data_IF_478238390611
#
_entry.id   IF_478238390611
#
_cell.length_a   1.000
_cell.length_b   1.000
_cell.length_c   1.000
_cell.angle_alpha   90.00
_cell.angle_beta   90.00
_cell.angle_gamma   90.00
#
_symmetry.space_group_name_H-M   'P 1'
#
loop_
_entity.id
_entity.type
_entity.pdbx_description
1 polymer ?
#
# COMPACT_ATOMS: atom_id res chain seq x y z
N UNK A 1 -16.52 17.77 33.05
CA UNK A 1 -16.31 18.16 31.74
C UNK A 1 -15.03 19.29 31.60
N UNK A 2 -13.91 18.86 31.71
CA UNK A 2 -13.33 20.15 31.33
C UNK A 2 -12.76 19.98 29.91
N UNK A 3 -13.35 21.07 28.99
CA UNK A 3 -12.94 21.14 27.63
C UNK A 3 -11.40 21.65 27.69
N UNK A 4 -10.93 20.32 27.03
CA UNK A 4 -9.26 20.84 26.80
C UNK A 4 -9.39 21.75 25.31
N UNK A 5 -9.13 22.70 25.34
CA UNK A 5 -8.61 23.93 24.23
C UNK A 5 -7.17 23.78 24.06
N UNK A 6 -7.78 22.59 22.38
CA UNK A 6 -6.23 23.03 21.26
C UNK A 6 -5.92 24.15 21.37
N UNK A 7 -5.27 25.12 21.97
CA UNK A 7 -4.25 26.36 21.48
C UNK A 7 -3.80 25.88 20.18
N UNK A 8 -4.72 26.10 18.87
CA UNK A 8 -3.73 26.25 17.69
C UNK A 8 -2.65 27.62 17.94
N UNK A 9 -1.49 27.18 18.32
CA UNK A 9 -0.31 27.67 17.73
C UNK A 9 0.03 27.52 16.09
N UNK A 10 0.01 28.51 15.28
CA UNK A 10 -0.17 28.14 13.45
C UNK A 10 1.65 27.61 13.71
N UNK A 11 1.75 26.21 13.98
CA UNK A 11 2.98 25.84 13.38
C UNK A 11 3.47 25.90 11.84
N UNK A 12 4.36 26.20 11.83
CA UNK A 12 4.82 26.28 9.90
C UNK A 12 4.35 24.75 9.70
N UNK A 13 4.18 24.69 7.97
CA UNK A 13 3.60 23.48 8.11
C UNK A 13 4.81 22.76 7.45
N UNK A 14 6.17 23.65 7.37
CA UNK A 14 7.42 22.42 7.68
C UNK A 14 7.67 22.09 8.99
N UNK A 15 6.89 22.16 10.07
CA UNK A 15 7.21 21.72 11.09
C UNK A 15 5.76 20.77 11.10
N UNK A 16 5.21 20.09 10.06
CA UNK A 16 4.36 19.06 10.19
C UNK A 16 4.58 17.97 9.35
N UNK A 17 4.30 16.94 9.56
CA UNK A 17 4.12 15.61 8.40
C UNK A 17 3.01 15.24 8.79
N UNK A 18 2.49 14.71 7.92
CA UNK A 18 0.93 14.13 7.79
C UNK A 18 1.33 12.00 8.17
N UNK A 19 0.69 11.61 8.81
CA UNK A 19 0.23 10.71 9.68
C UNK A 19 -0.28 9.74 8.89
N UNK A 20 -0.14 8.43 8.16
CA UNK A 20 -1.29 8.05 8.23
C UNK A 20 -2.27 7.55 9.67
N UNK A 21 -3.59 7.50 9.24
CA UNK A 21 -4.48 7.22 9.93
C UNK A 21 -4.05 6.07 10.90
N UNK A 22 -4.19 4.73 10.83
CA UNK A 22 -3.67 4.26 11.63
C UNK A 22 -2.39 3.89 12.55
N UNK A 23 -1.17 4.68 11.61
CA UNK A 23 0.17 5.06 12.43
C UNK A 23 -0.48 5.81 13.18
N UNK A 24 -1.61 6.53 13.10
CA UNK A 24 -1.51 7.90 14.19
C UNK A 24 -1.91 7.42 15.25
N UNK A 25 -2.81 5.91 15.18
CA UNK A 25 -3.74 5.29 16.41
C UNK A 25 -2.68 4.85 17.24
N UNK A 26 -2.06 3.74 16.78
CA UNK A 26 -0.46 2.98 17.04
C UNK A 26 0.36 4.40 18.13
N UNK A 27 0.60 5.55 17.17
CA UNK A 27 1.17 6.86 18.15
C UNK A 27 0.31 7.11 19.23
N UNK A 28 -1.03 6.64 19.44
CA UNK A 28 -1.81 7.25 20.28
C UNK A 28 -2.31 8.94 19.73
N UNK A 29 -1.82 9.68 18.78
CA UNK A 29 -2.52 10.28 18.44
C UNK A 29 -3.73 10.69 17.48
N UNK A 30 -4.10 10.11 17.49
CA UNK A 30 -5.97 9.38 17.17
C UNK A 30 -6.28 8.16 17.70
N UNK A 31 -7.87 8.75 18.14
CA UNK A 31 -8.51 7.46 18.86
C UNK A 31 -9.66 7.04 17.47
N UNK A 32 -8.98 6.17 16.92
CA UNK A 32 -9.28 5.09 15.95
C UNK A 32 -9.89 3.73 16.09
N UNK A 33 -10.41 2.64 16.08
CA UNK A 33 -10.81 1.85 16.13
C UNK A 33 -10.49 1.02 14.78
N UNK A 34 -9.47 0.14 15.32
CA UNK A 34 -7.86 -1.08 14.30
C UNK A 34 -8.69 -2.01 14.20
N UNK A 35 -9.11 -2.77 13.36
CA UNK A 35 -9.12 -4.47 13.48
C UNK A 35 -7.68 -5.13 12.97
N UNK A 36 -6.57 -4.12 12.18
CA UNK A 36 -5.53 -4.63 11.88
C UNK A 36 -4.24 -3.26 12.55
N UNK A 37 -3.14 -3.31 13.48
CA UNK A 37 -2.79 -1.98 13.36
C UNK A 37 -1.31 -2.35 12.05
N UNK A 38 -1.06 -1.00 12.01
CA UNK A 38 0.17 -0.96 11.18
C UNK A 38 1.14 -1.68 11.49
N UNK A 39 1.91 -2.66 10.56
CA UNK A 39 3.43 -2.92 11.10
C UNK A 39 4.37 -2.16 10.41
N UNK A 40 4.18 -1.33 9.73
CA UNK A 40 4.95 -0.27 9.25
C UNK A 40 4.30 1.33 9.64
N UNK A 41 5.36 1.88 10.22
CA UNK A 41 5.25 3.52 10.22
C UNK A 41 4.72 4.54 9.02
N UNK A 42 3.81 4.73 8.61
CA UNK A 42 3.58 5.15 7.53
C UNK A 42 3.24 7.06 7.37
N UNK A 43 4.36 7.69 6.71
CA UNK A 43 4.59 9.07 7.14
C UNK A 43 4.36 9.54 5.57
N UNK A 44 4.13 10.62 5.28
CA UNK A 44 3.81 11.13 3.62
C UNK A 44 4.46 13.00 4.64
N UNK A 45 5.28 12.88 3.52
CA UNK A 45 5.98 14.10 2.97
C UNK A 45 5.19 15.29 1.60
N UNK A 46 4.64 16.30 1.75
CA UNK A 46 4.16 17.15 0.78
C UNK A 46 2.73 16.94 0.83
N UNK A 47 1.77 17.12 -0.59
CA UNK A 47 0.59 17.56 -0.42
C UNK A 47 0.62 17.40 -2.06
N UNK A 48 -0.35 18.46 -2.26
CA UNK A 48 -0.62 18.66 -3.69
C UNK A 48 1.04 18.76 -4.69
N UNK A 49 0.44 17.73 -5.60
CA UNK A 49 2.06 16.94 -6.66
C UNK A 49 2.07 17.63 -7.64
N UNK A 50 3.15 18.04 -8.11
CA UNK A 50 3.00 18.38 -9.71
C UNK A 50 3.38 17.70 -10.78
N UNK A 51 2.63 16.13 -10.38
CA UNK A 51 2.06 15.29 -11.64
C UNK A 51 0.89 15.17 -11.58
N UNK A 52 0.64 14.40 -12.90
CA UNK A 52 -0.94 14.80 -13.12
C UNK A 52 -1.66 13.55 -13.37
N UNK A 53 -1.12 12.07 -12.32
CA UNK A 53 -1.46 10.90 -12.83
C UNK A 53 -3.26 10.88 -12.63
N UNK A 54 -3.87 9.84 -13.35
CA UNK A 54 -5.30 10.21 -13.43
C UNK A 54 -6.33 9.80 -12.56
N UNK A 55 -5.51 8.72 -11.48
CA UNK A 55 -6.04 7.94 -10.52
C UNK A 55 -5.80 8.97 -9.40
N UNK A 56 -5.09 9.48 -9.10
CA UNK A 56 -4.37 10.17 -7.76
C UNK A 56 -5.02 11.85 -7.22
N UNK A 57 -5.67 11.68 -6.00
CA UNK A 57 -5.85 12.78 -5.24
C UNK A 57 -5.21 13.98 -5.08
N UNK A 58 -4.10 13.31 -5.35
CA UNK A 58 -2.72 14.35 -4.89
C UNK A 58 -2.20 14.90 -6.23
N UNK A 59 -2.60 14.55 -7.06
CA UNK A 59 -2.14 15.21 -8.84
C UNK A 59 -2.44 16.41 -8.97
N UNK A 60 -1.82 17.38 -9.81
CA UNK A 60 -2.02 19.03 -10.34
C UNK A 60 -3.66 19.45 -10.91
N UNK A 61 -3.87 18.14 -11.12
CA UNK A 61 -5.20 17.82 -12.21
C UNK A 61 -6.07 17.69 -11.57
N UNK A 62 -6.35 17.27 -10.27
CA UNK A 62 -7.21 16.58 -9.53
C UNK A 62 -8.17 17.75 -8.82
N UNK A 63 -9.15 17.94 -8.81
CA UNK A 63 -10.05 18.44 -8.08
C UNK A 63 -10.24 18.25 -6.34
N UNK A 64 -9.84 17.08 -6.51
CA UNK A 64 -9.84 16.21 -5.30
C UNK A 64 -9.22 17.04 -4.06
N UNK A 65 -9.51 16.87 -2.71
CA UNK A 65 -8.44 17.87 -1.93
C UNK A 65 -6.79 17.15 -1.70
N UNK A 66 -6.06 17.54 -2.18
CA UNK A 66 -4.41 17.08 -2.15
C UNK A 66 -4.29 17.01 0.18
N UNK A 67 -3.48 16.51 0.35
CA UNK A 67 -3.29 16.11 1.35
C UNK A 67 -3.12 17.69 2.36
N UNK A 68 -2.24 18.31 1.72
CA UNK A 68 -1.89 19.84 1.71
C UNK A 68 -2.63 20.95 0.98
N UNK A 69 -3.37 21.47 1.14
CA UNK A 69 -3.30 22.91 -0.02
C UNK A 69 -2.94 23.92 0.76
N UNK A 70 -1.48 24.36 -0.30
CA UNK A 70 -1.01 25.49 -0.18
C UNK A 70 -1.64 26.50 -0.26
N UNK A 71 -3.09 26.70 -1.25
CA UNK A 71 -3.49 27.47 -1.44
C UNK A 71 -5.12 26.98 -1.91
N UNK A 72 -5.73 26.61 -0.75
CA UNK A 72 -7.57 26.76 -1.20
C UNK A 72 -7.84 28.03 -1.55
N UNK A 73 -8.20 28.15 -3.11
CA UNK A 73 -8.70 29.24 -3.87
C UNK A 73 -9.54 29.97 -3.13
N UNK A 74 -10.61 29.69 -2.14
CA UNK A 74 -11.36 30.44 -1.04
C UNK A 74 -10.91 30.20 0.68
N UNK A 75 -10.19 30.07 1.31
CA UNK A 75 -9.43 30.38 2.43
C UNK A 75 -10.42 29.09 3.39
N UNK A 76 -11.17 29.08 2.89
CA UNK A 76 -11.66 27.97 3.82
C UNK A 76 -11.06 26.55 4.39
N UNK A 77 -10.96 26.38 5.53
CA UNK A 77 -11.02 25.68 6.72
C UNK A 77 -11.45 23.93 6.47
N UNK A 78 -11.06 23.26 5.40
CA UNK A 78 -11.68 21.73 5.25
C UNK A 78 -11.14 20.75 6.02
N UNK A 79 -12.13 20.15 6.39
CA UNK A 79 -12.04 19.13 6.77
C UNK A 79 -11.17 18.24 7.22
N UNK A 80 -9.99 17.49 8.52
CA UNK A 80 -9.12 16.53 7.70
C UNK A 80 -9.74 15.07 7.23
N UNK A 81 -10.93 14.97 7.35
CA UNK A 81 -11.70 13.51 6.60
C UNK A 81 -11.88 13.44 5.23
N UNK A 82 -10.99 14.51 4.63
CA UNK A 82 -10.77 14.39 2.88
C UNK A 82 -9.76 14.53 2.73
N UNK A 83 -8.54 14.34 3.21
CA UNK A 83 -7.43 14.43 2.89
C UNK A 83 -6.68 12.99 2.77
N UNK A 84 -7.06 12.01 1.35
CA UNK A 84 -6.54 11.17 1.18
C UNK A 84 -5.60 10.23 0.06
N UNK A 85 -4.82 9.54 0.65
CA UNK A 85 -4.08 8.64 -0.55
C UNK A 85 -4.59 7.56 -0.69
N UNK A 86 -5.13 7.26 -1.79
CA UNK A 86 -5.97 6.10 -1.88
C UNK A 86 -7.12 6.63 -1.03
N UNK A 87 -7.77 5.37 -0.10
CA UNK A 87 -8.58 5.34 0.77
C UNK A 87 -8.24 5.48 1.83
N UNK A 88 -7.08 5.80 2.15
CA UNK A 88 -6.44 6.14 3.73
C UNK A 88 -6.15 7.87 4.14
N UNK A 89 -6.47 7.92 5.40
CA UNK A 89 -6.70 9.56 5.99
C UNK A 89 -5.56 9.76 6.59
N UNK A 90 -4.66 11.10 5.72
CA UNK A 90 -3.17 11.86 6.06
C UNK A 90 -3.69 12.70 7.01
N UNK A 91 -4.21 12.83 8.31
CA UNK A 91 -3.49 14.57 8.86
C UNK A 91 -2.36 14.56 9.12
N UNK A 92 -1.85 15.87 9.36
CA UNK A 92 -1.02 16.31 9.48
C UNK A 92 -0.83 16.69 11.39
N UNK A 93 0.47 16.38 11.99
CA UNK A 93 0.98 16.31 13.48
C UNK A 93 1.74 17.08 13.28
N UNK A 94 2.18 17.86 14.79
CA UNK A 94 3.28 18.09 15.22
C UNK A 94 4.74 17.00 14.91
N UNK A 95 5.57 17.16 14.01
CA UNK A 95 6.79 16.36 13.72
C UNK A 95 7.80 16.44 14.97
N UNK A 96 7.66 17.31 15.98
CA UNK A 96 8.45 16.82 16.67
C UNK A 96 7.95 15.79 17.78
N UNK A 97 6.25 15.37 18.03
CA UNK A 97 5.64 14.90 18.31
C UNK A 97 5.22 13.55 17.90
N UNK A 98 5.38 13.79 16.52
CA UNK A 98 5.10 12.02 16.03
C UNK A 98 6.55 11.60 16.24
N UNK A 99 8.07 12.32 16.06
CA UNK A 99 9.36 11.70 16.11
C UNK A 99 9.21 11.17 17.60
N UNK A 100 9.07 12.04 18.82
CA UNK A 100 8.79 10.97 20.31
C UNK A 100 8.41 10.27 20.04
N UNK A 101 6.96 9.92 20.00
CA UNK A 101 6.36 8.72 19.70
C UNK A 101 6.67 7.32 19.27
N UNK A 102 7.19 7.92 17.90
CA UNK A 102 7.70 7.17 17.21
C UNK A 102 8.97 6.33 17.28
N UNK A 103 9.81 7.19 18.29
CA UNK A 103 10.57 6.83 19.29
C UNK A 103 10.31 5.59 20.81
N UNK A 104 9.54 5.85 20.62
CA UNK A 104 8.86 5.27 22.25
C UNK A 104 8.04 3.87 21.44
N UNK A 105 7.25 4.10 20.45
CA UNK A 105 6.30 2.86 19.64
C UNK A 105 7.84 2.25 19.42
N UNK A 106 9.34 2.12 18.78
CA UNK A 106 9.89 1.46 18.06
C UNK A 106 10.51 1.00 19.53
N UNK A 107 10.83 0.79 20.90
CA UNK A 107 11.33 0.69 21.80
C UNK A 107 10.32 -0.77 22.14
N UNK A 108 8.67 -0.38 22.29
CA UNK A 108 8.06 -1.30 22.24
C UNK A 108 7.67 -2.19 20.71
N UNK A 109 8.31 -2.16 19.93
CA UNK A 109 8.17 -3.11 19.32
C UNK A 109 7.08 -3.05 18.41
N UNK A 110 6.08 -2.04 18.56
CA UNK A 110 4.80 -1.79 18.07
C UNK A 110 5.16 -1.71 16.30
N UNK A 111 6.02 -1.24 15.38
CA UNK A 111 6.58 -0.91 14.25
C UNK A 111 7.95 -1.28 13.62
N UNK A 112 7.67 -2.39 12.79
CA UNK A 112 8.94 -3.25 12.36
C UNK A 112 9.77 -1.62 11.23
N UNK A 113 9.10 -0.89 11.07
CA UNK A 113 9.81 0.00 9.56
C UNK A 113 9.07 1.60 9.39
N UNK A 114 9.74 2.22 9.15
CA UNK A 114 9.15 3.77 8.27
C UNK A 114 8.83 3.39 6.92
N UNK A 115 8.12 3.66 6.34
CA UNK A 115 7.68 3.95 5.24
C UNK A 115 7.14 5.35 4.63
N UNK A 116 8.00 6.51 3.81
CA UNK A 116 7.93 7.93 3.52
C UNK A 116 6.98 7.82 2.03
N UNK A 117 5.79 7.71 2.27
CA UNK A 117 5.61 8.51 1.01
C UNK A 117 5.43 9.94 0.44
N UNK A 118 6.41 10.27 -0.70
CA UNK A 118 6.65 11.64 -0.87
C UNK A 118 6.31 11.90 -2.36
N UNK A 119 5.46 13.03 -2.05
CA UNK A 119 4.56 14.15 -3.48
C UNK A 119 5.52 15.01 -3.90
N UNK A 120 6.11 14.69 -5.34
CA UNK A 120 6.58 15.96 -5.75
C UNK A 120 6.28 17.27 -5.77
N UNK A 121 6.74 17.49 -4.66
CA UNK A 121 6.33 19.25 -3.95
C UNK A 121 7.57 20.21 -4.54
N UNK A 122 7.76 21.25 -3.79
CA UNK A 122 9.04 21.89 -3.57
C UNK A 122 9.92 21.06 -2.77
N UNK A 123 11.62 21.55 -2.79
CA UNK A 123 11.97 20.82 -1.96
C UNK A 123 12.07 19.67 -1.74
N UNK A 124 10.86 18.58 -2.30
CA UNK A 124 10.39 17.20 -2.05
C UNK A 124 11.47 16.32 -1.31
N UNK A 125 13.08 16.46 -2.28
CA UNK A 125 14.34 15.79 -2.29
C UNK A 125 14.44 15.84 -0.88
N UNK A 126 15.32 17.45 -1.02
CA UNK A 126 15.70 17.84 0.21
C UNK A 126 14.91 17.63 1.90
N UNK A 127 13.87 17.76 1.79
CA UNK A 127 12.85 17.38 2.98
C UNK A 127 12.75 16.40 3.16
N UNK A 128 12.93 15.21 2.49
CA UNK A 128 12.72 13.79 1.91
C UNK A 128 14.22 13.95 3.80
N UNK A 129 15.58 13.83 2.85
CA UNK A 129 16.77 13.64 3.57
C UNK A 129 16.44 14.52 5.15
N UNK A 130 15.75 15.25 5.34
CA UNK A 130 15.96 16.10 6.72
C UNK A 130 15.01 15.05 7.61
N UNK A 131 14.08 15.05 7.13
CA UNK A 131 13.05 13.45 7.51
C UNK A 131 13.57 12.25 8.32
N UNK A 132 14.40 11.90 7.11
CA UNK A 132 15.21 10.53 7.57
C UNK A 132 16.27 10.65 8.42
N UNK A 133 16.84 11.45 8.33
CA UNK A 133 18.02 12.19 9.87
C UNK A 133 17.42 11.96 10.63
N UNK A 134 15.97 12.94 10.39
CA UNK A 134 15.46 13.51 11.77
C UNK A 134 14.84 11.92 12.73
N UNK A 135 14.24 11.04 11.68
CA UNK A 135 13.91 9.77 12.20
C UNK A 135 14.97 8.77 12.43
N UNK A 136 16.19 8.48 12.28
CA UNK A 136 17.40 7.91 12.47
C UNK A 136 17.97 8.60 13.67
N UNK A 137 17.71 9.89 13.96
CA UNK A 137 18.48 10.45 15.48
C UNK A 137 17.41 9.60 16.87
N UNK A 138 16.06 9.24 15.91
CA UNK A 138 15.26 8.96 17.36
C UNK A 138 14.93 7.41 17.42
N UNK A 139 15.49 6.73 16.55
CA UNK A 139 15.40 5.45 16.27
C UNK A 139 15.80 4.71 15.62
N UNK A 140 16.35 3.13 15.34
CA UNK A 140 17.14 2.42 14.43
C UNK A 140 16.04 1.55 13.01
N UNK A 141 15.12 2.07 13.60
CA UNK A 141 13.88 1.24 12.33
C UNK A 141 14.25 1.62 11.24
N UNK A 142 14.60 0.43 10.29
CA UNK A 142 14.99 0.90 8.75
C UNK A 142 13.73 1.76 7.88
N UNK A 143 14.07 2.37 7.33
CA UNK A 143 13.03 2.99 6.37
C UNK A 143 13.26 3.07 4.70
N UNK A 144 11.90 3.20 4.22
CA UNK A 144 11.53 3.53 3.08
C UNK A 144 10.98 4.15 2.40
N UNK A 145 11.17 4.18 1.56
CA UNK A 145 11.12 5.46 0.74
C UNK A 145 9.98 5.57 -0.72
N UNK A 146 9.10 6.14 -1.07
CA UNK A 146 8.27 5.94 -2.41
C UNK A 146 8.45 7.33 -2.65
N UNK A 147 9.07 7.60 -3.75
CA UNK A 147 9.41 8.68 -3.88
C UNK A 147 10.11 8.49 -5.55
N UNK A 148 9.56 9.89 -6.21
CA UNK A 148 9.96 9.84 -7.63
C UNK A 148 11.71 10.43 -7.35
N UNK A 149 12.55 9.54 -7.81
CA UNK A 149 13.97 10.66 -8.38
C UNK A 149 14.20 11.24 -9.80
N UNK A 150 14.96 11.88 -9.78
CA UNK A 150 14.90 12.47 -10.83
C UNK A 150 16.28 11.73 -12.07
N UNK A 151 17.14 11.32 -11.47
CA UNK A 151 18.22 10.69 -12.12
C UNK A 151 18.84 9.34 -11.39
N UNK A 152 19.90 8.86 -11.15
CA UNK A 152 20.40 8.29 -10.73
C UNK A 152 21.05 8.54 -9.20
N UNK A 153 22.15 9.72 -9.38
CA UNK A 153 22.93 10.66 -9.02
C UNK A 153 21.62 10.88 -7.24
N UNK A 154 20.40 11.38 -7.48
CA UNK A 154 19.60 11.09 -6.75
C UNK A 154 18.75 9.92 -6.03
N UNK A 155 19.00 8.92 -6.87
CA UNK A 155 18.60 7.41 -6.28
C UNK A 155 20.22 7.19 -5.36
N UNK A 156 21.54 7.21 -5.81
CA UNK A 156 22.29 7.00 -5.03
C UNK A 156 22.26 8.04 -3.71
N UNK A 157 22.33 8.99 -3.37
CA UNK A 157 21.95 9.78 -2.77
C UNK A 157 21.30 9.51 -1.50
N UNK A 158 20.44 9.13 -1.91
CA UNK A 158 19.00 8.59 -0.94
C UNK A 158 19.48 7.03 -0.02
N UNK A 159 19.90 6.19 -0.87
CA UNK A 159 20.66 5.00 -0.66
C UNK A 159 21.15 5.83 0.85
N UNK A 160 22.00 6.28 0.35
CA UNK A 160 23.75 6.99 1.17
C UNK A 160 23.19 7.48 2.70
N UNK A 161 21.90 8.14 2.57
CA UNK A 161 21.45 8.81 3.90
C UNK A 161 20.91 7.71 4.47
N UNK A 162 20.57 6.37 4.23
CA UNK A 162 20.06 5.03 5.15
C UNK A 162 18.82 4.59 4.38
N UNK A 163 18.39 5.76 3.54
CA UNK A 163 16.70 4.79 2.83
C UNK A 163 17.46 2.85 2.36
N UNK A 164 16.54 2.17 2.86
CA UNK A 164 16.49 0.55 2.54
C UNK A 164 16.15 0.44 1.37
N UNK A 165 14.78 0.76 1.03
CA UNK A 165 14.14 0.61 -0.45
C UNK A 165 13.50 1.81 -0.81
N UNK A 166 14.16 2.19 -2.29
CA UNK A 166 13.68 3.22 -3.14
C UNK A 166 12.47 2.56 -4.00
N UNK A 167 11.08 2.68 -3.80
CA UNK A 167 10.05 2.67 -4.46
C UNK A 167 9.49 3.29 -4.88
N UNK A 168 9.19 2.90 -6.70
CA UNK A 168 9.15 3.62 -7.96
C UNK A 168 7.77 3.82 -8.26
N UNK A 169 6.97 4.79 -8.17
CA UNK A 169 5.38 4.73 -8.55
C UNK A 169 5.34 4.51 -10.59
N UNK A 170 5.73 3.16 -10.44
CA UNK A 170 5.60 2.72 -12.50
C UNK A 170 4.41 2.91 -12.43
N UNK A 171 3.19 2.51 -11.20
CA UNK A 171 1.86 2.10 -11.18
C UNK A 171 1.27 0.97 -12.17
N UNK A 172 1.86 1.80 -13.77
CA UNK A 172 1.11 0.82 -14.90
C UNK A 172 2.09 -0.25 -15.19
N UNK A 173 1.44 -1.78 -15.89
CA UNK A 173 2.49 -2.68 -16.08
C UNK A 173 2.76 -2.83 -18.07
N UNK A 174 1.61 -1.66 -18.48
CA UNK A 174 2.54 -1.46 -20.06
C UNK A 174 2.53 0.28 -20.22
N UNK A 175 3.21 0.92 -21.86
CA UNK A 175 3.48 2.07 -22.17
C UNK A 175 1.81 2.57 -22.20
N UNK A 176 1.49 2.04 -22.85
CA UNK A 176 -0.44 2.08 -23.61
C UNK A 176 -0.78 2.64 -22.36
N UNK A 177 -1.06 1.64 -21.06
CA UNK A 177 -1.86 2.37 -20.04
C UNK A 177 -1.06 3.58 -19.43
N UNK A 178 0.32 3.25 -18.68
CA UNK A 178 0.93 4.40 -18.43
C UNK A 178 1.23 5.77 -18.85
N UNK A 179 0.93 6.07 -19.92
CA UNK A 179 0.64 7.20 -21.02
C UNK A 179 -0.78 7.75 -21.16
N UNK A 180 -1.44 7.21 -20.97
CA UNK A 180 -3.02 7.56 -20.78
C UNK A 180 -3.34 7.93 -19.17
N UNK A 181 -2.74 7.40 -18.08
CA UNK A 181 -3.23 7.53 -16.82
C UNK A 181 -1.76 8.31 -15.80
N UNK A 182 -0.89 7.86 -16.21
CA UNK A 182 0.64 8.99 -15.31
C UNK A 182 0.76 10.25 -15.92
N UNK A 183 0.76 10.18 -17.26
CA UNK A 183 1.19 11.65 -18.43
C UNK A 183 2.56 11.61 -18.34
N UNK A 184 3.34 10.80 -18.15
CA UNK A 184 4.73 11.16 -17.75
C UNK A 184 5.76 10.26 -19.27
N UNK A 185 6.58 10.08 -18.94
CA UNK A 185 7.20 9.47 -19.89
C UNK A 185 7.87 8.10 -19.26
N UNK A 186 7.17 6.98 -20.33
CA UNK A 186 7.30 5.86 -19.60
C UNK A 186 9.32 5.45 -19.73
N UNK A 187 9.35 5.79 -21.03
CA UNK A 187 10.99 5.08 -20.99
C UNK A 187 12.12 5.84 -20.44
N UNK A 188 12.00 6.72 -20.02
CA UNK A 188 12.70 7.38 -18.77
C UNK A 188 12.42 6.77 -17.55
N UNK A 189 10.99 6.74 -17.60
CA UNK A 189 11.17 6.20 -15.87
C UNK A 189 11.35 4.59 -15.81
N UNK A 190 11.35 3.91 -16.91
CA UNK A 190 11.71 2.35 -16.95
C UNK A 190 13.03 1.89 -16.91
N UNK A 191 13.65 2.96 -17.59
CA UNK A 191 15.10 2.85 -17.60
C UNK A 191 16.17 3.60 -16.26
N UNK A 192 15.30 4.39 -15.67
CA UNK A 192 15.97 4.75 -14.19
C UNK A 192 15.42 3.55 -13.06
N UNK A 193 14.56 2.94 -13.34
CA UNK A 193 14.03 1.52 -12.60
C UNK A 193 15.14 0.67 -12.77
N UNK A 194 15.25 -0.03 -13.52
CA UNK A 194 16.56 -0.78 -14.12
C UNK A 194 17.85 -0.78 -14.12
N UNK A 195 18.04 0.88 -14.11
CA UNK A 195 19.79 1.00 -13.81
C UNK A 195 19.75 0.91 -12.55
N UNK A 196 18.93 1.32 -11.72
CA UNK A 196 18.65 1.81 -10.02
C UNK A 196 18.95 -0.28 -9.74
N UNK A 197 18.02 -0.90 -10.15
CA UNK A 197 18.14 -2.36 -10.24
C UNK A 197 19.52 -2.63 -9.91
N UNK A 198 20.24 -2.71 -11.76
CA UNK A 198 21.03 -3.27 -11.83
C UNK A 198 22.41 -2.34 -11.01
N UNK A 199 22.38 -1.17 -10.63
CA UNK A 199 23.61 -0.53 -9.81
C UNK A 199 23.32 -0.83 -8.24
N UNK A 200 21.59 -0.92 -7.85
CA UNK A 200 22.04 -1.20 -6.46
C UNK A 200 20.75 -2.40 -5.99
N UNK A 201 21.21 -3.76 -6.29
CA UNK A 201 20.07 -4.89 -6.38
C UNK A 201 19.51 -5.03 -4.81
N UNK A 202 18.67 -5.31 -4.72
CA UNK A 202 17.88 -5.43 -3.32
C UNK A 202 17.15 -4.52 -3.28
N UNK A 203 17.59 -3.07 -3.38
CA UNK A 203 17.47 -1.78 -2.59
C UNK A 203 15.60 -1.14 -3.72
N UNK A 204 15.57 -1.58 -4.56
CA UNK A 204 14.22 -1.27 -5.48
C UNK A 204 13.05 -1.80 -5.73
N UNK A 205 11.66 -0.98 -5.02
CA UNK A 205 10.50 -2.06 -5.45
C UNK A 205 10.43 -0.40 -6.59
N UNK A 206 8.89 -1.70 -6.46
CA UNK A 206 8.11 -1.09 -8.00
C UNK A 206 6.47 -1.20 -7.34
N UNK A 207 5.43 -0.25 -7.64
CA UNK A 207 4.03 -0.47 -7.56
C UNK A 207 3.94 -0.82 -8.61
N UNK A 208 2.94 -1.62 -8.32
CA UNK A 208 2.05 -1.70 -9.83
C UNK A 208 0.29 -1.99 -9.78
N UNK A 209 -0.39 -1.18 -10.29
CA UNK A 209 -2.02 -1.02 -10.37
C UNK A 209 -2.66 -1.72 -11.23
N UNK A 210 -3.67 -2.79 -10.40
CA UNK A 210 -4.34 -4.15 -11.66
C UNK A 210 -5.80 -2.92 -10.90
N UNK A 211 -5.95 -2.43 -12.87
CA UNK A 211 -7.54 -2.21 -12.92
C UNK A 211 -6.98 -0.72 -13.70
N UNK A 212 -6.14 -0.31 -14.24
CA UNK A 212 -5.40 0.73 -14.81
C UNK A 212 -6.16 0.65 -16.39
N UNK A 213 -6.02 -0.57 -16.56
CA UNK A 213 -6.49 -0.88 -18.08
C UNK A 213 -5.40 -2.41 -18.88
N UNK A 214 -4.54 -2.36 -18.27
CA UNK A 214 -3.88 -3.46 -18.52
C UNK A 214 -4.26 -5.20 -19.03
N UNK A 215 -4.33 -5.90 -19.72
CA UNK A 215 -4.38 -7.05 -19.30
C UNK A 215 -3.72 -7.95 -18.42
N UNK A 216 -4.20 -9.26 -18.02
CA UNK A 216 -3.68 -9.82 -17.21
C UNK A 216 -2.50 -10.64 -17.34
N UNK A 217 -2.26 -10.59 -18.78
CA UNK A 217 -0.82 -10.90 -19.26
C UNK A 217 0.38 -9.96 -19.36
N UNK A 218 0.01 -8.67 -20.01
CA UNK A 218 0.99 -7.06 -19.95
C UNK A 218 1.19 -7.22 -18.02
N UNK A 219 0.76 -7.52 -17.32
CA UNK A 219 0.64 -7.33 -15.43
C UNK A 219 1.85 -8.22 -15.52
N UNK A 220 1.71 -9.81 -15.77
CA UNK A 220 2.11 -10.92 -15.52
C UNK A 220 3.60 -10.79 -16.00
N UNK A 221 3.65 -10.40 -17.24
CA UNK A 221 4.67 -10.17 -17.84
C UNK A 221 5.84 -8.55 -17.15
N UNK A 222 5.28 -7.67 -16.42
CA UNK A 222 5.79 -6.55 -16.17
C UNK A 222 6.24 -7.11 -14.48
N UNK A 223 5.04 -8.36 -13.93
CA UNK A 223 6.04 -8.66 -12.91
C UNK A 223 7.19 -9.45 -13.18
N UNK A 224 7.00 -9.97 -13.83
CA UNK A 224 8.38 -11.23 -14.21
C UNK A 224 9.67 -10.32 -14.99
N UNK A 225 9.08 -9.00 -15.26
CA UNK A 225 10.77 -8.51 -15.80
C UNK A 225 10.96 -7.59 -14.19
N UNK A 226 10.29 -7.20 -13.69
CA UNK A 226 11.04 -6.79 -12.28
C UNK A 226 11.45 -7.88 -11.62
N UNK A 227 10.63 -9.35 -11.63
CA UNK A 227 11.27 -10.15 -10.76
C UNK A 227 12.26 -10.37 -10.79
N UNK A 228 13.04 -10.82 -12.62
CA UNK A 228 13.88 -10.64 -12.93
C UNK A 228 15.01 -9.80 -12.29
N UNK A 229 15.19 -8.76 -12.31
CA UNK A 229 15.73 -7.39 -12.06
C UNK A 229 15.84 -7.33 -10.29
N UNK A 230 15.73 -8.57 -9.45
CA UNK A 230 15.34 -8.49 -8.31
C UNK A 230 14.69 -7.20 -7.93
N UNK A 231 14.13 -6.80 -8.70
CA UNK A 231 12.90 -5.98 -7.98
C UNK A 231 11.74 -6.08 -7.16
N UNK A 232 11.51 -5.76 -5.96
CA UNK A 232 10.43 -6.09 -5.37
C UNK A 232 9.08 -5.13 -6.11
N UNK A 233 8.20 -6.12 -6.14
CA UNK A 233 6.98 -5.65 -6.50
C UNK A 233 6.21 -5.39 -5.76
N UNK A 234 5.00 -4.59 -5.63
CA UNK A 234 3.68 -4.01 -4.26
C UNK A 234 2.99 -4.11 -5.56
N UNK A 235 1.63 -4.60 -5.28
CA UNK A 235 0.58 -4.88 -5.76
C UNK A 235 -0.59 -4.40 -5.40
N UNK A 236 -1.41 -3.41 -5.91
CA UNK A 236 -2.47 -2.66 -5.48
C UNK A 236 -3.42 -2.89 -6.48
N UNK A 237 -4.61 -2.65 -6.36
CA UNK A 237 -6.22 -2.73 -6.80
C UNK A 237 -6.45 -1.42 -6.91
N UNK A 238 -6.52 -0.71 -8.49
CA UNK A 238 -6.91 0.24 -8.44
C UNK A 238 -8.52 0.40 -7.47
N UNK A 239 -8.31 2.28 -7.37
CA UNK A 239 -9.68 2.52 -6.47
C UNK A 239 -9.94 3.33 -6.64
N UNK A 240 -11.10 4.00 -6.87
CA UNK A 240 -11.51 5.43 -7.59
C UNK A 240 -11.22 6.51 -6.30
N UNK A 241 -11.02 7.48 -6.88
CA UNK A 241 -11.06 8.48 -5.51
C UNK A 241 -11.61 9.52 -6.05
N UNK A 242 -13.38 9.79 -5.58
CA UNK A 242 -13.49 11.01 -5.81
C UNK A 242 -12.67 12.57 -6.23
N UNK A 243 -13.31 12.71 -7.44
CA UNK A 243 -12.53 14.27 -7.66
C UNK A 243 -11.25 14.02 -8.59
N UNK A 244 -10.67 12.73 -8.80
CA UNK A 244 -9.50 12.19 -9.86
C UNK A 244 -10.47 12.01 -11.08
N UNK A 245 -9.48 12.02 -12.24
CA UNK A 245 -10.56 12.00 -13.19
C UNK A 245 -10.44 10.22 -13.98
N UNK A 246 -10.19 9.78 -12.83
CA UNK A 246 -11.19 8.46 -13.04
C UNK A 246 -11.73 7.99 -11.74
N UNK A 247 -12.18 8.91 -11.25
CA UNK A 247 -13.53 8.45 -10.15
C UNK A 247 -14.66 7.84 -10.73
N UNK A 248 -14.90 7.59 -11.85
CA UNK A 248 -16.23 6.80 -12.22
C UNK A 248 -15.93 5.47 -12.96
N UNK A 249 -14.39 4.93 -12.78
CA UNK A 249 -14.42 3.97 -13.18
C UNK A 249 -14.08 3.13 -12.26
N UNK A 250 -14.89 1.73 -12.34
CA UNK A 250 -15.04 0.39 -11.58
C UNK A 250 -13.50 -0.29 -10.88
N UNK A 251 -13.45 -0.40 -9.56
CA UNK A 251 -12.21 -1.07 -8.79
C UNK A 251 -12.25 -2.31 -9.70
N UNK A 252 -11.13 -3.16 -10.20
CA UNK A 252 -10.86 -4.36 -10.82
C UNK A 252 -11.73 -5.46 -10.46
N UNK A 253 -12.22 -6.59 -11.08
CA UNK A 253 -12.96 -7.55 -10.80
C UNK A 253 -12.01 -8.28 -9.23
N UNK A 254 -12.82 -9.07 -8.42
CA UNK A 254 -12.03 -9.21 -7.14
C UNK A 254 -11.29 -10.94 -8.22
N UNK A 255 -11.65 -11.36 -8.96
CA UNK A 255 -11.29 -12.81 -9.21
C UNK A 255 -9.58 -12.26 -10.37
N UNK A 256 -9.92 -11.12 -11.39
CA UNK A 256 -8.86 -10.35 -11.60
C UNK A 256 -7.66 -10.45 -10.77
N UNK A 257 -7.97 -9.84 -10.27
CA UNK A 257 -6.66 -9.25 -8.54
C UNK A 257 -6.36 -10.45 -8.00
N UNK A 258 -7.08 -11.19 -8.14
CA UNK A 258 -7.23 -13.11 -7.16
C UNK A 258 -5.72 -13.28 -8.29
N UNK A 259 -5.78 -13.59 -9.27
CA UNK A 259 -5.10 -14.25 -10.15
C UNK A 259 -3.88 -13.15 -10.44
N UNK A 260 -3.62 -11.77 -10.25
CA UNK A 260 -2.80 -11.37 -9.98
C UNK A 260 -2.10 -11.60 -8.99
N UNK A 261 -2.54 -11.51 -7.79
CA UNK A 261 -1.78 -11.72 -6.63
C UNK A 261 -1.04 -13.13 -6.82
N UNK A 262 -1.57 -14.31 -7.17
CA UNK A 262 -0.85 -15.75 -7.70
C UNK A 262 -0.15 -15.29 -8.53
N UNK A 263 0.22 -15.39 -9.73
CA UNK A 263 0.61 -14.61 -10.49
C UNK A 263 2.10 -14.25 -10.06
N UNK A 264 1.81 -12.72 -9.26
CA UNK A 264 3.16 -12.63 -8.57
C UNK A 264 3.63 -13.32 -7.57
N UNK A 265 2.89 -13.86 -6.57
CA UNK A 265 3.29 -15.09 -5.46
C UNK A 265 4.27 -15.94 -6.01
N UNK A 266 3.86 -17.08 -7.32
CA UNK A 266 4.33 -18.04 -7.78
C UNK A 266 5.73 -17.31 -8.56
N UNK A 267 5.49 -16.14 -9.15
CA UNK A 267 6.94 -15.45 -10.15
C UNK A 267 7.98 -14.88 -8.94
N UNK A 268 7.54 -14.46 -8.06
CA UNK A 268 8.59 -13.96 -7.27
C UNK A 268 8.89 -14.90 -5.96
N UNK A 269 8.52 -16.59 -5.48
CA UNK A 269 9.08 -17.42 -4.99
C UNK A 269 9.96 -18.20 -5.74
N UNK A 270 10.06 -17.96 -7.15
CA UNK A 270 10.39 -18.97 -8.38
C UNK A 270 9.74 -20.06 -8.61
N UNK A 271 8.67 -20.30 -8.04
CA UNK A 271 7.73 -21.50 -8.05
C UNK A 271 6.85 -21.78 -9.65
N UNK A 272 6.99 -20.61 -10.52
CA UNK A 272 6.36 -21.02 -11.77
C UNK A 272 7.09 -19.23 -12.57
N UNK A 273 6.98 -19.53 -13.81
CA UNK A 273 7.71 -18.90 -14.86
C UNK A 273 6.27 -18.18 -15.90
N UNK A 274 6.62 -17.12 -16.85
CA UNK A 274 5.53 -17.14 -17.67
C UNK A 274 5.40 -18.19 -18.79
N UNK A 275 5.85 -19.21 -19.18
CA UNK A 275 6.09 -20.27 -20.22
C UNK A 275 5.14 -20.88 -18.97
N UNK A 276 4.76 -20.95 -18.17
CA UNK A 276 4.18 -21.96 -17.20
C UNK A 276 2.48 -21.38 -17.32
N UNK A 277 1.98 -20.36 -17.77
CA UNK A 277 0.96 -19.70 -18.08
C UNK A 277 0.71 -19.64 -19.15
N UNK A 278 -0.61 -20.03 -19.05
CA UNK A 278 -1.67 -19.79 -20.42
C UNK A 278 -2.67 -19.00 -20.13
N UNK A 279 -2.60 -18.22 -21.24
CA UNK A 279 -3.35 -16.93 -21.67
C UNK A 279 -4.73 -16.88 -22.77
N UNK A 280 -5.69 -16.47 -22.60
CA UNK A 280 -6.54 -16.42 -23.67
C UNK A 280 -5.90 -15.22 -24.64
N UNK A 281 -6.87 -15.43 -25.82
CA UNK A 281 -6.32 -14.19 -26.96
C UNK A 281 -6.32 -13.29 -26.73
N UNK A 282 -7.39 -12.74 -25.81
CA UNK A 282 -7.44 -11.22 -25.04
C UNK A 282 -6.49 -10.96 -23.70
N UNK A 283 -5.92 -12.26 -23.31
CA UNK A 283 -4.48 -11.85 -22.72
C UNK A 283 -5.44 -12.09 -21.04
N UNK A 284 -6.12 -12.63 -20.94
CA UNK A 284 -6.91 -12.93 -19.55
C UNK A 284 -6.14 -14.30 -19.12
N UNK A 285 -5.61 -14.26 -17.89
CA UNK A 285 -4.99 -15.72 -17.68
C UNK A 285 -5.94 -16.56 -17.28
N UNK A 286 -5.51 -18.14 -17.99
CA UNK A 286 -6.71 -18.50 -17.93
C UNK A 286 -6.21 -20.07 -17.36
N UNK A 287 -4.54 -20.35 -17.53
CA UNK A 287 -4.25 -21.62 -16.34
C UNK A 287 -2.55 -21.34 -16.10
N UNK A 288 -1.86 -21.39 -14.72
CA UNK A 288 -1.05 -21.05 -13.89
C UNK A 288 -0.19 -22.43 -14.27
N UNK A 289 -0.38 -23.73 -14.92
CA UNK A 289 0.28 -24.72 -15.09
C UNK A 289 0.50 -25.63 -13.75
N UNK A 290 0.22 -25.33 -12.79
CA UNK A 290 0.57 -25.76 -11.70
C UNK A 290 -0.21 -27.04 -11.08
N UNK A 291 -0.45 -27.94 -10.89
CA UNK A 291 -1.25 -29.39 -10.89
C UNK A 291 -1.80 -29.39 -9.46
N UNK A 292 -1.22 -28.84 -8.22
CA UNK A 292 -1.19 -28.66 -7.11
C UNK A 292 -1.42 -27.28 -6.30
N UNK A 293 -1.96 -26.42 -7.41
CA UNK A 293 -2.10 -24.77 -7.31
C UNK A 293 -2.68 -24.65 -5.86
N UNK A 294 -3.68 -25.44 -5.33
CA UNK A 294 -5.00 -24.89 -4.41
C UNK A 294 -3.84 -25.19 -2.87
N UNK A 295 -3.21 -26.15 -3.04
CA UNK A 295 -2.07 -26.87 -1.91
C UNK A 295 -1.33 -25.52 -1.93
N UNK A 296 -0.72 -25.27 -2.89
CA UNK A 296 0.76 -24.03 -3.18
C UNK A 296 -0.32 -22.84 -2.54
N UNK A 297 -1.10 -22.58 -2.59
CA UNK A 297 -2.03 -21.49 -1.82
C UNK A 297 -2.33 -21.92 -0.55
N UNK A 298 -2.43 -22.67 -0.29
CA UNK A 298 -3.26 -23.40 1.34
C UNK A 298 -3.25 -21.91 2.84
N UNK A 299 -1.74 -21.81 2.99
CA UNK A 299 -0.90 -20.73 3.28
C UNK A 299 -1.89 -19.19 3.66
N UNK A 300 -2.58 -19.20 2.21
CA UNK A 300 -2.98 -17.90 2.22
C UNK A 300 -2.23 -16.57 1.97
N UNK A 301 -0.42 -16.93 1.56
CA UNK A 301 0.32 -15.68 1.76
C UNK A 301 0.38 -14.95 0.39
N UNK A 302 0.11 -15.74 -0.84
CA UNK A 302 -0.40 -15.35 -1.89
C UNK A 302 -1.10 -14.24 -1.68
N UNK A 303 -2.09 -13.98 -1.22
CA UNK A 303 -3.06 -12.91 -0.88
C UNK A 303 -3.16 -12.34 0.22
N UNK A 304 -2.05 -11.81 0.62
CA UNK A 304 -1.72 -10.90 1.61
C UNK A 304 -1.29 -9.80 1.05
N UNK A 305 -0.75 -8.68 2.07
CA UNK A 305 -0.58 -7.63 1.17
C UNK A 305 1.30 -7.80 1.10
N UNK A 306 1.50 -6.72 -0.66
CA UNK A 306 2.95 -7.37 -1.00
C UNK A 306 3.44 -6.32 -1.03
N UNK A 307 5.48 -6.27 -1.30
CA UNK A 307 5.50 -4.97 -1.47
C UNK A 307 7.21 -4.84 -0.45
N UNK A 308 8.14 -4.05 -0.13
CA UNK A 308 8.78 -4.24 0.68
C UNK A 308 8.22 -5.08 2.03
N UNK A 309 9.72 -5.46 2.51
CA UNK A 309 9.17 -6.80 3.86
C UNK A 309 8.32 -5.69 5.04
N UNK A 310 7.69 -6.47 5.91
CA UNK A 310 6.51 -5.82 6.89
C UNK A 310 5.86 -4.83 6.74
N UNK A 311 5.78 -4.57 5.01
CA UNK A 311 4.30 -3.56 4.75
C UNK A 311 3.10 -4.41 4.55
N UNK A 312 2.03 -4.38 5.36
CA UNK A 312 0.89 -4.76 5.98
C UNK A 312 -0.42 -3.74 5.49
N UNK A 313 -0.33 -2.70 5.10
CA UNK A 313 -1.18 -1.66 4.81
C UNK A 313 -2.49 -2.06 4.69
N UNK A 314 -3.06 -1.95 6.32
CA UNK A 314 -4.61 -2.42 6.15
C UNK A 314 -5.84 -1.39 5.78
N UNK A 315 -6.23 -1.68 4.72
CA UNK A 315 -7.52 -1.54 4.06
C UNK A 315 -7.28 -0.31 3.47
N UNK A 316 -5.92 -0.25 2.52
CA UNK A 316 -5.37 0.74 1.61
C UNK A 316 -5.89 0.84 0.30
N UNK A 317 -6.43 -0.80 -0.10
CA UNK A 317 -7.63 -0.90 -1.49
C UNK A 317 -8.88 -1.24 -1.17
N UNK A 318 -8.92 -1.48 -0.04
CA UNK A 318 -10.68 -2.03 0.53
C UNK A 318 -11.34 -1.13 1.50
N UNK A 319 -12.50 -1.11 1.70
CA UNK A 319 -13.61 -0.78 3.35
C UNK A 319 -13.16 -1.70 3.75
N UNK A 320 -13.16 -1.59 5.26
CA UNK A 320 -13.02 -2.53 6.32
C UNK A 320 -14.02 -3.60 6.01
N UNK A 321 -15.13 -3.41 5.72
CA UNK A 321 -16.48 -4.16 5.32
C UNK A 321 -15.92 -5.18 4.41
N UNK A 322 -14.76 -4.87 3.69
CA UNK A 322 -14.58 -5.99 2.41
C UNK A 322 -15.68 -5.90 1.29
N UNK A 323 -15.17 -6.19 -0.23
CA UNK A 323 -14.53 -7.40 -0.46
C UNK A 323 -12.76 -6.98 -0.14
N UNK A 324 -12.33 -7.37 0.45
CA UNK A 324 -10.81 -7.31 0.54
C UNK A 324 -9.90 -8.01 -0.69
N UNK A 325 -8.97 -6.84 -1.35
CA UNK A 325 -7.64 -7.00 -2.17
C UNK A 325 -6.65 -7.89 -1.26
N UNK A 326 -6.38 -6.76 -0.41
CA UNK A 326 -5.03 -7.21 0.60
C UNK A 326 -5.65 -7.58 1.81
N UNK A 327 -4.78 -8.56 2.14
CA UNK A 327 -4.90 -9.40 3.49
C UNK A 327 -3.45 -8.73 4.22
N UNK A 328 -3.87 -7.46 5.29
CA UNK A 328 -3.01 -6.96 6.39
C UNK A 328 -2.44 -7.86 7.25
N UNK A 329 -2.27 -9.05 7.55
CA UNK A 329 -2.39 -10.30 8.36
C UNK A 329 -2.28 -11.85 7.73
N UNK A 330 -2.05 -12.25 7.97
CA UNK A 330 -2.11 -14.29 8.03
C UNK A 330 -3.80 -14.16 7.67
N UNK A 331 -3.96 -14.87 6.80
CA UNK A 331 -5.27 -15.31 6.61
C UNK A 331 -5.29 -17.20 7.48
N UNK A 332 -6.65 -16.61 7.52
CA UNK A 332 -7.41 -17.95 8.63
C UNK A 332 -7.70 -19.32 7.05
N UNK A 333 -7.37 -20.29 7.40
CA UNK A 333 -7.56 -21.49 6.58
C UNK A 333 -8.73 -20.79 5.71
N UNK A 334 -9.76 -21.27 6.84
CA UNK A 334 -11.09 -20.15 5.60
C UNK A 334 -11.10 -19.11 4.86
N UNK A 335 -10.70 -18.00 4.92
CA UNK A 335 -10.07 -17.26 4.25
C UNK A 335 -9.61 -17.77 2.90
N UNK A 336 -8.41 -18.08 3.25
CA UNK A 336 -7.49 -18.28 2.35
C UNK A 336 -7.96 -19.62 0.95
N UNK A 337 -9.37 -20.72 1.54
CA UNK A 337 -9.96 -21.22 0.94
C UNK A 337 -10.94 -20.30 -0.17
N UNK A 338 -11.42 -19.16 0.86
CA UNK A 338 -12.17 -18.55 -0.10
C UNK A 338 -11.17 -17.81 -1.35
N UNK A 339 -10.37 -17.24 -0.56
CA UNK A 339 -9.51 -16.96 -1.79
C UNK A 339 -9.07 -17.26 -2.81
N UNK A 340 -9.15 -18.80 -2.73
CA UNK A 340 -8.44 -20.03 -3.74
C UNK A 340 -9.77 -20.05 -4.52
N UNK A 341 -10.93 -19.96 -3.99
CA UNK A 341 -12.39 -19.98 -4.75
C UNK A 341 -12.89 -18.59 -5.42
N UNK A 342 -12.05 -17.58 -5.03
CA UNK A 342 -12.39 -16.22 -5.89
C UNK A 342 -11.65 -16.40 -7.17
N UNK A 343 -10.74 -17.09 -7.06
CA UNK A 343 -10.00 -17.34 -9.03
C UNK A 343 -10.88 -17.92 -9.84
N UNK A 344 -11.74 -18.61 -9.47
CA UNK A 344 -12.79 -19.12 -10.64
C UNK A 344 -14.32 -18.76 -10.62
N UNK A 345 -14.21 -17.50 -10.10
CA UNK A 345 -15.64 -16.66 -9.56
C UNK A 345 -15.73 -15.58 -10.85
N UNK A 346 -15.41 -15.70 -11.82
CA UNK A 346 -15.06 -14.58 -13.10
C UNK A 346 -15.54 -15.94 -14.54
N UNK A 347 -16.57 -17.10 -14.77
CA UNK A 347 -17.17 -17.33 -15.71
C UNK A 347 -18.63 -17.02 -16.11
N UNK A 348 -18.98 -16.76 -16.60
CA UNK A 348 -20.26 -16.48 -17.10
C UNK A 348 -21.63 -15.94 -16.47
N UNK A 349 -21.43 -14.39 -16.26
CA UNK A 349 -22.59 -13.75 -16.38
C UNK A 349 -22.41 -12.24 -16.34
N UNK A 350 -22.63 -12.39 -17.85
CA UNK A 350 -23.57 -10.78 -18.40
C UNK A 350 -23.30 -10.64 -19.85
N UNK A 351 -23.88 -11.74 -20.48
CA UNK A 351 -24.85 -11.35 -21.85
C UNK A 351 -26.39 -10.77 -21.33
N UNK A 352 -25.84 -9.49 -21.85
CA UNK A 352 -26.84 -8.24 -21.63
C UNK A 352 -27.79 -9.22 -22.56
N UNK A 353 -28.84 -9.63 -22.58
CA UNK A 353 -30.04 -9.90 -23.23
C UNK A 353 -30.99 -8.13 -23.41
N UNK A 354 -30.52 -7.95 -24.68
CA UNK A 354 -31.37 -6.98 -25.18
C UNK A 354 -32.19 -6.91 -25.33
N UNK A 355 -33.71 -6.08 -24.78
CA UNK A 355 -34.80 -6.13 -25.17
C UNK A 355 -35.03 -5.94 -26.04
N UNK A 356 -36.12 -6.33 -27.08
CA UNK A 356 -35.95 -5.79 -28.25
C UNK A 356 -37.07 -5.12 -28.46
N UNK A 357 -36.20 -4.04 -29.38
CA UNK A 357 -36.70 -2.39 -29.88
C UNK A 357 -38.09 -2.68 -31.00
N UNK A 358 -38.96 -2.34 -30.44
CA UNK A 358 -40.59 -2.61 -31.20
C UNK A 358 -40.02 -1.62 -32.46
N UNK A 359 -39.90 -2.39 -33.65
CA UNK A 359 -40.27 -1.74 -34.85
C UNK A 359 -41.93 -0.30 -34.97
N UNK A 360 -41.21 0.42 -35.47
CA UNK A 360 -41.78 1.73 -35.83
C UNK A 360 -41.49 2.85 -36.75
N UNK A 361 -41.58 2.52 -37.97
CA UNK A 361 -41.14 3.45 -38.98
C UNK A 361 -42.46 4.07 -39.12
N UNK A 362 -42.28 5.36 -39.36
CA UNK A 362 -42.29 5.97 -41.02
C UNK A 362 -41.97 7.87 -40.70
N UNK A 363 -41.47 8.37 -41.35
CA UNK A 363 -41.15 9.69 -41.41
C UNK A 363 -42.15 10.23 -41.95
N UNK A 364 -43.56 11.14 -42.31
CA UNK A 364 -43.87 11.91 -43.01
C UNK A 364 -44.34 12.92 -42.70
N UNK A 365 -43.83 14.54 -43.36
CA UNK A 365 -44.35 15.73 -43.39
C UNK A 365 -45.46 15.66 -43.80
N UNK A 366 -46.27 16.75 -42.24
CA UNK A 366 -47.17 17.83 -42.89
C UNK A 366 -47.75 18.91 -42.27
N UNK A 367 -47.27 20.22 -43.00
CA UNK A 367 -47.57 21.29 -42.99
C UNK A 367 -48.63 21.88 -42.31
N UNK A 368 -48.60 22.99 -41.06
CA UNK A 368 -49.67 23.92 -41.80
C UNK A 368 -50.83 24.25 -40.43
N UNK A 369 -51.20 25.29 -40.18
CA UNK A 369 -51.89 26.27 -39.72
C UNK A 369 -52.43 26.62 -38.54
N UNK A 370 -52.46 28.07 -37.72
CA UNK A 370 -53.20 28.35 -36.94
C UNK A 370 -54.03 27.69 -36.19
N UNK A 371 -54.20 28.60 -34.57
CA UNK A 371 -55.21 28.65 -34.12
C UNK A 371 -55.26 29.36 -32.24
N UNK A 372 -56.07 30.50 -32.24
CA UNK A 372 -55.75 31.39 -31.04
C UNK A 372 -56.60 30.88 -29.97
N UNK A 373 -56.54 31.39 -29.07
CA UNK A 373 -57.37 31.55 -27.85
C UNK A 373 -57.74 31.01 -26.60
N UNK A 374 -58.05 31.82 -25.41
CA UNK A 374 -58.43 31.53 -23.91
C UNK A 374 -58.33 30.37 -23.00
N UNK A 375 -57.25 31.05 -21.99
CA UNK A 375 -58.73 31.74 -21.33
C UNK A 375 -58.83 31.04 -20.22
N UNK A 376 -58.48 30.87 -19.04
CA UNK A 376 -59.06 31.08 -17.30
C UNK A 376 -58.36 30.12 -16.46
N UNK A 377 -57.79 30.35 -15.32
CA UNK A 377 -58.00 30.28 -14.03
C UNK A 377 -58.32 28.82 -13.78
N UNK A 378 -57.17 28.72 -12.45
CA UNK A 378 -57.86 28.78 -11.06
C UNK A 378 -56.76 27.89 -10.05
N UNK A 379 -56.23 28.63 -8.88
CA UNK A 379 -55.98 27.99 -8.02
C UNK A 379 -55.29 27.02 -7.34
N UNK A 380 -54.09 27.50 -6.17
CA UNK A 380 -53.79 25.70 -5.58
C UNK A 380 -53.82 25.68 -4.00
N UNK A 381 -53.96 24.34 -3.78
CA UNK A 381 -54.01 23.89 -2.47
C UNK A 381 -53.65 22.73 -2.28
N UNK A 382 -53.31 21.64 -0.97
CA UNK A 382 -52.46 22.30 -0.02
C UNK A 382 -50.89 20.61 0.33
N UNK A 383 -49.99 21.44 1.25
CA UNK A 383 -49.57 20.51 1.46
C UNK A 383 -49.99 19.77 2.80
N UNK A 384 -49.78 18.56 3.21
CA UNK A 384 -50.00 17.50 4.26
C UNK A 384 -48.94 17.52 4.91
N UNK A 385 -49.35 17.81 6.57
CA UNK A 385 -48.55 17.48 7.70
C UNK A 385 -48.81 16.20 8.14
N UNK A 386 -48.71 14.97 8.31
CA UNK A 386 -48.42 13.96 9.14
C UNK A 386 -47.44 13.83 9.93
N UNK A 387 -48.35 13.99 11.41
CA UNK A 387 -47.26 13.36 12.57
C UNK A 387 -47.98 11.66 12.90
N UNK A 388 -47.16 10.88 13.52
CA UNK A 388 -47.57 10.15 14.31
C UNK A 388 -46.16 8.92 14.73
N UNK A 389 -46.31 8.41 15.58
CA UNK A 389 -45.46 8.20 16.52
C UNK A 389 -44.33 7.31 17.11
N UNK A 390 -43.21 7.97 17.64
CA UNK A 390 -42.25 7.32 18.26
C UNK A 390 -42.95 5.55 19.40
N UNK A 391 -42.72 4.93 18.41
CA UNK A 391 -42.37 3.23 19.57
C UNK A 391 -40.75 2.94 20.24
N UNK A 392 -40.88 3.10 21.35
CA UNK A 392 -40.05 2.75 22.47
C UNK A 392 -39.49 1.28 22.49
N UNK A 393 -38.54 0.91 22.37
CA UNK A 393 -38.30 -0.48 22.64
C UNK A 393 -37.16 -0.54 23.93
N UNK A 394 -37.21 -0.72 24.85
CA UNK A 394 -36.43 -1.04 26.11
C UNK A 394 -35.30 -2.20 25.69
N UNK A 395 -33.97 -2.05 25.81
CA UNK A 395 -32.95 -2.80 26.35
C UNK A 395 -33.12 -4.22 27.15
N UNK A 396 -32.68 -5.47 26.63
CA UNK A 396 -33.12 -6.65 27.01
C UNK A 396 -31.73 -6.81 27.81
N UNK A 397 -31.67 -7.14 28.99
CA UNK A 397 -31.51 -7.39 30.47
C UNK A 397 -31.25 -9.16 30.09
N UNK A 398 -30.20 -9.92 29.36
CA UNK A 398 -30.35 -11.05 29.99
C UNK A 398 -28.98 -11.38 28.99
N UNK A 399 -27.64 -10.45 28.89
CA UNK A 399 -26.12 -10.91 28.85
C UNK A 399 -25.40 -10.78 29.72
N UNK A 400 -25.53 -10.78 30.72
CA UNK A 400 -24.05 -10.66 32.11
C UNK A 400 -24.33 -11.53 33.32
N UNK A 401 -24.91 -12.51 32.72
CA UNK A 401 -25.38 -13.72 33.80
C UNK A 401 -24.10 -15.31 33.08
N UNK A 402 -23.29 -15.12 32.16
CA UNK A 402 -22.27 -16.36 31.82
C UNK A 402 -21.29 -16.40 31.40
N UNK A 403 -20.38 -15.22 32.18
CA UNK A 403 -19.12 -15.29 32.32
C UNK A 403 -18.61 -14.86 33.92
N UNK A 404 -19.09 -15.71 34.51
CA UNK A 404 -18.73 -15.64 36.25
C UNK A 404 -18.68 -17.15 37.12
N UNK A 405 -18.15 -18.22 36.05
CA UNK A 405 -17.64 -19.39 36.20
C UNK A 405 -16.95 -19.88 35.06
N UNK A 406 -15.55 -19.65 35.24
CA UNK A 406 -14.23 -19.54 34.59
C UNK A 406 -13.04 -19.00 34.97
N UNK A 407 -12.92 -18.75 36.56
CA UNK A 407 -11.85 -18.64 37.12
C UNK A 407 -11.58 -19.13 38.45
N UNK A 408 -10.95 -20.39 38.51
CA UNK A 408 -10.48 -21.57 39.47
C UNK A 408 -9.57 -22.52 39.01
N UNK A 409 -8.18 -22.52 39.09
CA UNK A 409 -7.64 -23.40 38.50
C UNK A 409 -6.62 -23.12 37.62
N UNK A 410 -5.64 -22.66 38.27
CA UNK A 410 -4.32 -23.23 37.95
C UNK A 410 -2.97 -22.35 38.63
N UNK A 411 -2.73 -22.67 39.12
CA UNK A 411 -0.89 -22.02 40.29
C UNK A 411 0.04 -22.69 39.74
N UNK A 412 1.16 -21.46 39.67
CA UNK A 412 2.57 -21.92 40.34
C UNK A 412 3.30 -21.89 38.92
N UNK A 413 3.98 -21.50 38.38
CA UNK A 413 5.42 -21.84 38.12
C UNK A 413 5.95 -20.80 37.98
N UNK A 414 7.44 -20.51 38.80
CA UNK A 414 7.89 -19.22 38.84
C UNK A 414 9.20 -19.45 38.09
N UNK A 415 9.70 -18.16 37.53
CA UNK A 415 10.91 -18.35 36.35
C UNK A 415 11.82 -17.72 37.75
N UNK A 416 13.17 -18.68 38.18
CA UNK A 416 14.08 -18.31 38.56
C UNK A 416 14.56 -16.62 37.97
N UNK A 417 15.27 -15.78 39.44
CA UNK A 417 15.89 -14.68 39.06
C UNK A 417 17.51 -15.29 39.86
N UNK A 418 18.27 -14.29 38.58
CA UNK A 418 19.65 -14.47 38.43
C UNK A 418 20.32 -13.80 39.64
N UNK A 419 21.15 -14.49 40.05
CA UNK A 419 22.35 -14.13 41.24
C UNK A 419 22.73 -12.66 40.97
N UNK A 420 22.62 -11.65 42.35
CA UNK A 420 23.88 -10.91 42.38
C UNK A 420 25.43 -11.29 43.00
N UNK A 421 25.97 -11.18 42.00
CA UNK A 421 27.57 -11.34 42.47
C UNK A 421 27.93 -9.45 42.40
N UNK A 422 28.51 -9.39 43.42
CA UNK A 422 29.81 -7.79 43.91
C UNK A 422 30.07 -6.62 43.37
N UNK A 423 29.90 -5.89 44.31
CA UNK A 423 30.57 -4.59 44.46
C UNK A 423 32.04 -4.48 44.18
N UNK A 424 32.55 -3.47 43.49
CA UNK A 424 34.01 -3.00 43.69
C UNK A 424 34.09 -1.27 43.61
N UNK A 425 34.13 -0.48 44.51
CA UNK A 425 34.45 0.66 44.27
C UNK A 425 35.42 1.30 43.93
N UNK A 426 35.38 2.75 42.65
CA UNK A 426 36.28 3.57 42.83
C UNK A 426 37.92 3.56 42.60
N UNK A 427 37.98 4.04 41.86
CA UNK A 427 39.69 5.00 41.13
C UNK A 427 39.23 5.72 40.31
N UNK A 428 40.03 7.19 40.68
CA UNK A 428 39.49 8.04 39.72
C UNK A 428 41.08 8.06 39.01
N UNK A 429 41.34 9.01 37.60
CA UNK A 429 42.52 9.75 37.31
C UNK A 429 43.45 8.83 36.26
N UNK A 430 44.11 8.92 34.94
CA UNK A 430 44.21 9.90 34.34
C UNK A 430 44.62 9.96 32.91
N UNK A 431 44.64 9.92 31.53
CA UNK A 431 44.84 9.56 30.49
C UNK A 431 46.27 10.01 29.85
N UNK A 432 46.85 9.28 29.42
CA UNK A 432 48.28 9.60 28.05
C UNK A 432 48.82 7.90 27.73
N UNK A 433 48.96 7.97 26.59
CA UNK A 433 50.21 7.98 25.49
C UNK A 433 50.03 5.81 26.05
N UNK A 434 50.20 5.09 24.87
CA UNK A 434 50.78 4.40 23.90
C UNK A 434 49.58 3.15 23.52
N UNK A 435 49.44 2.93 22.01
CA UNK A 435 50.67 2.58 21.32
C UNK A 435 50.20 0.94 20.81
N UNK A 436 49.63 0.34 19.90
CA UNK A 436 50.19 -0.57 19.19
C UNK A 436 50.05 -1.96 19.72
N UNK A 437 48.86 -3.01 19.46
CA UNK A 437 49.76 -4.36 19.28
C UNK A 437 47.67 -5.17 18.40
N UNK A 438 48.04 -5.35 17.44
CA UNK A 438 46.85 -5.97 16.89
C UNK A 438 47.46 -7.57 18.04
N UNK A 439 46.16 -9.06 18.31
CA UNK A 439 46.33 -10.29 17.80
C UNK A 439 45.67 -11.00 17.19
N UNK A 440 45.60 -11.66 16.42
CA UNK A 440 45.55 -13.07 15.60
C UNK A 440 44.87 -14.20 16.72
N UNK A 441 43.86 -14.24 15.99
CA UNK A 441 43.29 -15.96 16.11
C UNK A 441 43.42 -16.96 17.60
N UNK A 442 42.42 -17.21 17.93
CA UNK A 442 42.05 -18.73 18.80
C UNK A 442 40.24 -18.81 18.28
N UNK A 443 40.14 -19.94 17.68
CA UNK A 443 38.73 -20.95 17.65
C UNK A 443 38.21 -21.72 18.81
N UNK A 444 37.35 -21.48 19.56
CA UNK A 444 36.02 -22.57 20.18
C UNK A 444 34.78 -21.81 19.73
N UNK A 445 33.76 -22.65 19.21
CA UNK A 445 33.48 -23.61 19.61
C UNK A 445 31.71 -23.87 19.30
N UNK A 446 31.35 -23.88 18.16
CA UNK A 446 29.75 -24.63 18.42
C UNK A 446 28.58 -24.13 19.10
N UNK A 447 27.63 -23.67 18.68
CA UNK A 447 25.79 -24.42 19.02
C UNK A 447 25.00 -23.70 18.12
N UNK A 448 23.85 -24.44 17.54
CA UNK A 448 23.56 -24.29 16.44
C UNK A 448 22.50 -23.32 15.96
N UNK A 449 21.59 -23.02 15.49
CA UNK A 449 19.79 -21.92 15.25
C UNK A 449 20.00 -21.22 13.75
N UNK A 450 18.71 -21.01 13.06
CA UNK A 450 18.62 -21.47 11.96
C UNK A 450 18.71 -20.78 10.82
N UNK A 451 18.95 -21.35 9.72
CA UNK A 451 19.66 -20.68 8.19
C UNK A 451 18.43 -20.53 7.36
N UNK A 452 18.76 -18.97 6.97
CA UNK A 452 18.14 -18.53 5.71
C UNK A 452 18.67 -19.06 4.22
N UNK A 453 17.99 -19.02 3.52
CA UNK A 453 18.09 -19.77 2.47
C UNK A 453 18.91 -18.84 1.48
N UNK A 454 19.70 -19.49 0.87
CA UNK A 454 21.38 -18.48 0.13
C UNK A 454 20.89 -18.99 -1.47
N UNK A 455 20.64 -17.93 -2.41
CA UNK A 455 20.35 -18.05 -3.92
C UNK A 455 21.93 -18.66 -4.17
N UNK A 456 21.58 -19.75 -4.62
CA UNK A 456 22.57 -20.90 -5.93
C UNK A 456 22.39 -20.63 -6.97
N UNK A 457 23.30 -20.28 -7.60
CA UNK A 457 24.04 -19.69 -8.85
C UNK A 457 23.93 -21.06 -9.38
N UNK A 458 23.08 -21.23 -10.48
CA UNK A 458 23.21 -22.44 -11.39
C UNK A 458 23.94 -21.85 -12.63
N UNK A 459 25.20 -22.67 -13.05
CA UNK A 459 26.51 -22.90 -13.76
C UNK A 459 25.45 -23.07 -15.03
N UNK A 460 26.05 -22.64 -16.25
CA UNK A 460 25.83 -22.80 -17.58
C UNK A 460 26.57 -23.99 -18.24
N UNK A 461 26.24 -25.02 -18.29
CA UNK A 461 26.76 -26.08 -19.30
C UNK A 461 27.01 -25.03 -20.90
N UNK A 462 27.95 -25.44 -21.25
CA UNK A 462 28.26 -25.30 -22.50
C UNK A 462 28.52 -26.23 -23.23
N UNK A 463 27.63 -26.85 -24.42
CA UNK A 463 28.23 -27.85 -25.50
C UNK A 463 28.99 -27.68 -26.77
N UNK A 464 30.31 -27.97 -27.11
CA UNK A 464 30.32 -28.51 -28.27
C UNK A 464 30.39 -27.80 -29.33
N UNK A 465 31.84 -27.49 -29.94
CA UNK A 465 32.03 -27.33 -31.33
C UNK A 465 33.31 -28.24 -31.84
N UNK A 466 32.71 -29.27 -32.13
CA UNK A 466 33.82 -30.30 -33.30
C UNK A 466 34.31 -29.10 -34.55
N UNK A 467 35.50 -29.24 -34.41
CA UNK A 467 36.43 -29.71 -35.85
C UNK A 467 36.39 -29.33 -37.01
N UNK A 468 37.34 -28.83 -37.64
CA UNK A 468 38.11 -28.49 -38.82
C UNK A 468 39.56 -28.47 -38.20
N UNK A 469 40.20 -29.29 -38.93
CA UNK A 469 41.54 -29.03 -39.48
C UNK A 469 42.23 -30.31 -40.02
N UNK A 470 42.42 -30.01 -41.28
CA UNK A 470 43.33 -30.95 -42.07
C UNK A 470 44.72 -32.41 -41.54
N UNK A 471 44.49 -33.11 -42.13
CA UNK A 471 46.01 -33.97 -42.82
C UNK A 471 45.42 -35.53 -42.87
#
# INVERSE_FOLDING_TARGET
MQQVSIRSESLDWRDKVNVSIGTAAVLGLADVRMDVAPTTAYLMLGGRCRMACAFCAQARTSPAQAINPSTSRRGELVEPSERRLSRIIWPPFNKREVLGRLAEAAVRGDFRRVCLQVTVGQDYFRRTFELVEAIRRVCDLPVDAAILPHDMDQVEALLHAGIEHIGFGLDAACKRVFRRVKRSDWERNLKLVEEAAHRFPGHVAVHLIVGLGETEREMAEMIRRMHNLGVIVGLFAFTPVRGTAMQDQPPPPLATYRRMQVARHLISHGLATLQDFAFSAEGRLVSFGQPNLAEMLADGVAFQTSGCPDCNRPFYNERPGGPLYNYPRPLTPTEAMRAITELAAAGDSEVHESSPQRAGGDNRHNQGIEGQDDGSKSRPIPILHGKRPAQGKQPDRDRERRDAELSQSLDSHHPPQPERGEHCQRGKDDPQQRQQCLPLLRHTGVVAGPQHPIYSHVGHHNLGRDVFQDS
#
